data_IF_076791829998
#
_entry.id   IF_076791829998
#
_cell.length_a   1.000
_cell.length_b   1.000
_cell.length_c   1.000
_cell.angle_alpha   90.00
_cell.angle_beta   90.00
_cell.angle_gamma   90.00
#
_symmetry.space_group_name_H-M   'P 1'
#
loop_
_entity.id
_entity.type
_entity.pdbx_description
1 polymer ?
#
# COMPACT_ATOMS: atom_id res chain seq x y z
N UNK A 1 3.85 -15.48 10.68
CA UNK A 1 2.86 -14.01 10.65
C UNK A 1 1.75 -14.20 10.55
N UNK A 2 0.82 -14.10 10.84
CA UNK A 2 -0.47 -14.62 10.76
C UNK A 2 -0.85 -12.74 9.97
N UNK A 3 -1.57 -13.11 8.63
CA UNK A 3 -1.74 -11.73 7.72
C UNK A 3 -2.84 -11.10 8.25
N UNK A 4 -3.91 -11.74 9.46
CA UNK A 4 -4.52 -10.85 10.17
C UNK A 4 -3.83 -9.62 11.11
N UNK A 5 -2.71 -10.16 11.74
CA UNK A 5 -1.70 -9.28 12.48
C UNK A 5 -1.65 -7.79 11.46
N UNK A 6 -0.99 -8.62 10.13
CA UNK A 6 -0.37 -7.52 9.26
C UNK A 6 -1.52 -6.41 8.68
N UNK A 7 -3.00 -7.06 8.69
CA UNK A 7 -4.40 -6.85 8.07
C UNK A 7 -5.06 -5.65 9.23
N UNK A 8 -4.11 -5.87 10.21
CA UNK A 8 -5.00 -4.35 11.57
C UNK A 8 -3.57 -3.50 11.44
N UNK A 9 -2.55 -4.01 11.40
CA UNK A 9 -1.33 -2.49 11.61
C UNK A 9 -1.67 -1.69 10.57
N UNK A 10 -1.72 -2.24 9.29
CA UNK A 10 -2.08 -1.67 7.96
C UNK A 10 -3.48 -0.67 8.05
N UNK A 11 -4.59 -1.73 8.59
CA UNK A 11 -5.52 -0.29 8.77
C UNK A 11 -5.27 0.66 9.70
N UNK A 12 -4.63 0.37 10.43
CA UNK A 12 -4.53 1.66 11.13
C UNK A 12 -3.86 2.97 10.65
N UNK A 13 -2.64 2.25 10.36
CA UNK A 13 -1.92 3.55 9.73
C UNK A 13 -2.48 3.53 8.58
N UNK A 14 -3.12 3.07 7.75
CA UNK A 14 -3.74 3.84 6.93
C UNK A 14 -4.92 4.61 6.91
N UNK A 15 -5.55 4.08 8.00
CA UNK A 15 -6.64 5.10 8.42
C UNK A 15 -6.37 6.99 9.02
N UNK A 16 -4.82 6.62 9.82
CA UNK A 16 -4.17 7.76 10.17
C UNK A 16 -4.22 8.40 8.52
N UNK A 17 -2.86 7.48 7.79
CA UNK A 17 -2.61 8.37 6.41
C UNK A 17 -3.84 9.25 5.87
N UNK A 18 -5.03 8.34 5.73
CA UNK A 18 -6.21 8.83 4.84
C UNK A 18 -6.62 10.07 5.81
N UNK A 19 -6.91 10.10 6.90
CA UNK A 19 -7.27 11.18 7.96
C UNK A 19 -6.89 12.50 7.96
N UNK A 20 -5.57 12.39 7.35
CA UNK A 20 -4.65 13.45 7.59
C UNK A 20 -4.19 13.65 6.18
N UNK A 21 -4.79 12.98 4.99
CA UNK A 21 -4.29 13.38 3.40
C UNK A 21 -5.11 14.88 3.57
N UNK A 22 -3.95 15.78 2.98
CA UNK A 22 -4.53 17.00 2.64
C UNK A 22 -4.40 18.13 3.78
N UNK A 23 -4.58 17.67 5.00
CA UNK A 23 -4.91 18.20 6.27
C UNK A 23 -3.37 18.81 6.86
N UNK A 24 -2.37 18.35 6.88
CA UNK A 24 -1.08 18.25 7.20
C UNK A 24 -0.11 18.23 6.04
N UNK A 25 1.11 18.71 5.89
CA UNK A 25 2.11 18.21 4.97
C UNK A 25 2.33 16.96 5.13
N UNK A 26 2.86 16.37 3.84
CA UNK A 26 3.37 14.88 3.42
C UNK A 26 4.66 14.33 4.78
N UNK A 27 5.46 15.52 5.08
CA UNK A 27 6.94 15.12 5.67
C UNK A 27 6.22 15.51 7.45
N UNK A 28 5.24 15.98 7.61
CA UNK A 28 4.76 15.80 9.39
C UNK A 28 3.83 14.58 9.13
N UNK A 29 2.88 13.97 8.44
CA UNK A 29 2.28 12.51 8.41
C UNK A 29 3.31 12.03 8.29
N UNK A 30 4.09 11.53 7.80
CA UNK A 30 5.31 10.95 8.05
C UNK A 30 6.23 10.56 9.37
N UNK A 31 6.26 11.91 10.29
CA UNK A 31 7.31 11.88 11.60
C UNK A 31 5.70 11.44 12.11
N UNK A 32 4.63 11.75 12.14
CA UNK A 32 3.50 11.49 13.28
C UNK A 32 3.04 9.92 12.63
N UNK A 33 3.32 9.20 11.55
CA UNK A 33 2.97 7.73 11.50
C UNK A 33 4.51 6.99 12.15
N UNK A 34 5.92 7.88 11.89
CA UNK A 34 6.93 6.64 12.39
C UNK A 34 7.11 6.75 14.05
N UNK A 35 6.31 7.82 14.80
CA UNK A 35 6.54 7.86 16.15
C UNK A 35 5.51 6.47 16.94
N UNK A 36 4.65 6.02 16.04
CA UNK A 36 3.89 4.78 16.59
C UNK A 36 4.91 3.61 16.58
N UNK A 37 6.23 3.58 15.74
CA UNK A 37 6.91 2.27 16.11
C UNK A 37 6.28 0.78 15.29
N UNK A 38 5.61 1.02 14.08
CA UNK A 38 5.30 -0.05 13.55
C UNK A 38 6.08 -1.08 12.58
N UNK A 39 5.44 -2.56 12.90
CA UNK A 39 6.45 -3.59 12.72
C UNK A 39 6.60 -3.95 11.44
N UNK A 40 5.71 -3.77 10.01
CA UNK A 40 5.54 -3.80 9.12
C UNK A 40 5.24 -2.55 8.36
N UNK A 41 5.22 -1.54 8.71
CA UNK A 41 5.50 0.06 8.03
C UNK A 41 5.81 1.04 8.33
N UNK A 42 6.52 1.20 6.84
CA UNK A 42 7.43 2.64 6.72
C UNK A 42 6.77 3.39 6.06
N UNK A 43 6.75 4.45 6.70
CA UNK A 43 6.16 6.07 6.35
C UNK A 43 6.91 6.42 5.21
N UNK A 44 6.38 7.02 3.96
CA UNK A 44 8.05 7.64 3.33
C UNK A 44 6.83 8.86 2.95
N UNK A 45 7.80 10.11 2.72
CA UNK A 45 7.69 11.36 2.10
C UNK A 45 8.23 11.64 1.05
N UNK A 46 7.59 11.77 -0.22
CA UNK A 46 8.67 12.18 -1.45
C UNK A 46 7.94 13.50 -1.99
N UNK A 47 8.90 14.63 -1.62
CA UNK A 47 8.02 16.05 -1.79
C UNK A 47 6.88 16.39 -1.19
N UNK A 48 5.41 16.48 -2.23
CA UNK A 48 4.27 16.83 -1.74
C UNK A 48 3.34 15.46 -1.59
N UNK A 49 4.29 13.98 -1.77
CA UNK A 49 3.45 13.08 -2.13
C UNK A 49 3.82 12.03 -0.50
N UNK A 50 2.70 11.71 -0.02
CA UNK A 50 3.13 10.31 1.30
C UNK A 50 3.09 9.40 0.38
N UNK A 51 4.10 8.12 0.53
CA UNK A 51 3.68 6.53 0.72
C UNK A 51 3.74 6.03 1.86
N UNK A 52 2.98 5.28 1.98
CA UNK A 52 3.19 4.26 3.14
C UNK A 52 4.24 2.76 2.65
N UNK A 53 5.19 2.50 3.25
CA UNK A 53 5.68 0.99 2.40
C UNK A 53 5.29 0.05 3.32
N UNK A 54 5.21 -1.28 2.94
CA UNK A 54 4.63 -2.50 3.85
C UNK A 54 6.36 -3.62 3.53
N UNK A 55 6.69 -3.66 4.52
CA UNK A 55 7.97 -4.82 4.30
C UNK A 55 7.47 -6.12 5.12
N UNK A 56 7.00 -6.77 3.64
CA UNK A 56 5.83 -8.54 4.32
C UNK A 56 7.19 -9.15 3.87
N UNK A 57 6.87 -10.26 3.60
CA UNK A 57 7.85 -11.67 3.56
C UNK A 57 6.75 -12.94 2.62
N UNK A 58 6.02 -12.06 1.46
CA UNK A 58 5.50 -12.58 0.21
C UNK A 58 6.56 -12.66 -0.62
N UNK A 59 6.15 -13.94 -1.96
CA UNK A 59 7.26 -14.24 -3.18
C UNK A 59 6.46 -13.34 -3.94
N UNK A 60 7.44 -12.89 -4.79
CA UNK A 60 7.13 -12.27 -5.91
C UNK A 60 5.65 -12.88 -6.75
N UNK A 61 4.27 -11.81 -6.89
CA UNK A 61 3.26 -12.18 -7.46
C UNK A 61 3.51 -13.00 -8.90
N UNK A 62 2.75 -13.74 -9.55
CA UNK A 62 2.52 -13.94 -11.02
C UNK A 62 2.01 -12.67 -11.55
N UNK A 63 2.70 -12.30 -12.47
CA UNK A 63 2.16 -11.32 -13.60
C UNK A 63 0.14 -11.56 -13.52
N UNK A 64 0.29 -12.43 -14.29
CA UNK A 64 -1.51 -13.13 -14.56
C UNK A 64 -2.20 -13.16 -13.25
N UNK A 65 -1.78 -13.11 -11.96
CA UNK A 65 -2.66 -13.13 -10.86
C UNK A 65 -2.96 -11.31 -10.76
N UNK A 66 -1.98 -10.55 -10.70
CA UNK A 66 -2.26 -8.90 -10.35
C UNK A 66 -3.04 -8.59 -11.67
N UNK A 67 -3.23 -9.36 -12.81
CA UNK A 67 -4.17 -8.69 -14.06
C UNK A 67 -5.02 -9.13 -13.97
N UNK A 68 -5.70 -10.27 -13.38
CA UNK A 68 -6.88 -10.81 -12.75
C UNK A 68 -7.54 -10.03 -12.02
N UNK A 69 -6.62 -9.62 -10.77
CA UNK A 69 -7.11 -8.75 -9.66
C UNK A 69 -7.47 -7.19 -10.26
N UNK A 70 -6.70 -7.17 -11.15
CA UNK A 70 -6.94 -5.81 -11.86
C UNK A 70 -8.35 -5.53 -12.42
N UNK A 71 -8.16 -7.01 -13.11
CA UNK A 71 -9.55 -6.66 -13.81
C UNK A 71 -10.67 -7.01 -13.06
N UNK A 72 -10.95 -8.19 -11.96
CA UNK A 72 -11.46 -7.85 -11.44
C UNK A 72 -12.45 -6.83 -10.39
N UNK A 73 -11.86 -5.56 -9.94
CA UNK A 73 -11.57 -4.73 -9.31
C UNK A 73 -11.88 -3.37 -10.28
N UNK A 74 -11.71 -3.75 -11.55
CA UNK A 74 -11.70 -2.21 -12.45
C UNK A 74 -10.17 -1.11 -12.26
N UNK A 75 -9.36 -1.79 -11.80
CA UNK A 75 -7.65 -1.37 -11.71
C UNK A 75 -7.21 -0.85 -13.04
N UNK A 76 -6.52 -0.05 -13.25
CA UNK A 76 -5.72 -0.11 -14.35
C UNK A 76 -4.06 -0.60 -13.98
N UNK A 77 -3.28 -1.18 -14.68
CA UNK A 77 -2.00 -1.61 -14.72
C UNK A 77 -0.66 -0.47 -15.03
N UNK A 78 -0.32 0.04 -13.80
CA UNK A 78 0.64 0.75 -14.43
C UNK A 78 2.07 0.35 -13.81
N UNK A 79 3.40 1.29 -14.19
CA UNK A 79 4.27 1.02 -13.23
C UNK A 79 5.34 2.39 -12.96
N UNK A 80 5.90 2.40 -11.50
CA UNK A 80 6.47 3.29 -11.01
C UNK A 80 8.29 3.46 -10.76
N UNK A 81 9.01 4.16 -10.70
CA UNK A 81 10.51 3.27 -10.68
C UNK A 81 10.22 2.63 -9.34
N UNK A 82 11.35 1.31 -9.44
CA UNK A 82 11.58 0.43 -8.84
C UNK A 82 10.40 -0.54 -8.41
N UNK A 83 9.03 -0.45 -9.22
CA UNK A 83 7.46 -1.25 -9.09
C UNK A 83 7.61 -1.56 -10.79
N UNK A 84 7.15 -2.97 -10.97
CA UNK A 84 6.63 -3.19 -12.50
C UNK A 84 5.68 -3.71 -12.56
N UNK A 85 4.91 -3.95 -11.52
CA UNK A 85 3.21 -4.19 -11.14
C UNK A 85 2.77 -3.24 -9.96
N UNK A 86 1.85 -2.13 -10.89
CA UNK A 86 1.57 -1.22 -10.15
C UNK A 86 -0.31 -1.23 -10.33
N UNK A 87 -0.37 -1.10 -9.34
CA UNK A 87 -2.30 -1.29 -9.12
C UNK A 87 -2.46 -0.04 -8.99
N UNK A 88 -3.48 0.67 -10.13
CA UNK A 88 -3.56 2.32 -9.91
C UNK A 88 -5.44 2.64 -9.82
N UNK A 89 -6.08 3.07 -8.68
CA UNK A 89 -7.17 3.06 -9.10
C UNK A 89 -7.85 4.45 -9.61
N UNK A 90 -9.33 4.23 -10.03
CA UNK A 90 -9.79 5.83 -10.62
C UNK A 90 -9.14 7.29 -10.05
N UNK A 91 -9.28 7.18 -8.84
CA UNK A 91 -8.73 8.09 -8.14
C UNK A 91 -7.49 8.99 -7.86
N UNK A 92 -6.46 7.99 -9.01
CA UNK A 92 -5.21 8.27 -8.98
C UNK A 92 -4.40 7.78 -7.49
N UNK A 93 -5.16 7.00 -6.72
CA UNK A 93 -4.24 5.85 -6.24
C UNK A 93 -3.49 5.06 -6.55
N UNK A 94 -2.14 4.52 -6.03
CA UNK A 94 -1.77 3.65 -6.04
C UNK A 94 -1.50 2.03 -5.18
N UNK A 95 -1.22 1.09 -5.47
CA UNK A 95 -0.09 -0.03 -4.76
C UNK A 95 0.60 -0.55 -6.16
N UNK A 96 1.95 -0.14 -5.51
CA UNK A 96 3.50 -1.26 -6.17
C UNK A 96 3.63 -2.24 -5.55
N UNK A 97 3.65 -3.70 -5.95
CA UNK A 97 3.90 -4.55 -5.67
C UNK A 97 5.30 -5.23 -6.32
N UNK A 98 5.80 -5.06 -4.88
CA UNK A 98 7.36 -5.93 -5.03
C UNK A 98 8.10 -7.22 -4.40
N UNK A 99 8.84 -8.37 -4.72
CA UNK A 99 9.09 -9.25 -3.58
C UNK A 99 9.14 -8.99 -2.50
N UNK A 100 8.40 -8.89 -1.47
CA UNK A 100 8.31 -8.80 -0.04
C UNK A 100 7.87 -7.31 -0.17
N UNK A 101 7.24 -6.58 -0.49
CA UNK A 101 7.74 -5.37 -0.74
C UNK A 101 5.92 -4.51 -1.20
N UNK A 102 5.30 -3.51 -0.37
CA UNK A 102 4.41 -3.27 -1.20
C UNK A 102 4.49 -1.58 -0.83
N UNK A 103 4.45 -0.78 -1.95
CA UNK A 103 4.25 0.87 -2.15
C UNK A 103 2.78 1.49 -2.27
N UNK A 104 2.29 2.29 -0.98
CA UNK A 104 0.90 2.50 -1.14
C UNK A 104 0.52 4.15 -1.13
N UNK A 105 0.05 4.63 -2.49
CA UNK A 105 -0.48 5.72 -1.77
C UNK A 105 -1.78 5.73 -0.57
N UNK A 106 -1.74 7.11 0.52
CA UNK A 106 -3.09 6.99 0.97
C UNK A 106 -4.34 7.42 0.25
N UNK A 107 -4.15 7.65 -1.25
CA UNK A 107 -5.35 7.46 -2.20
C UNK A 107 -5.92 6.61 -2.47
N UNK A 108 -5.34 5.15 -2.40
CA UNK A 108 -5.61 3.94 -3.13
C UNK A 108 -6.89 2.96 -1.63
N UNK A 109 -7.84 2.79 -2.50
CA UNK A 109 -9.13 2.65 -1.31
C UNK A 109 -8.86 1.72 -0.83
N UNK A 110 -8.94 1.59 0.78
CA UNK A 110 -8.42 0.60 2.09
C UNK A 110 -9.03 -0.52 1.71
N UNK A 111 -10.44 -0.98 1.37
CA UNK A 111 -10.81 -2.28 0.79
C UNK A 111 -10.22 -2.82 -0.32
N UNK A 112 -9.36 -2.22 -1.15
CA UNK A 112 -9.09 -3.35 -2.57
C UNK A 112 -7.75 -3.32 -1.55
N UNK A 113 -7.24 -2.30 -0.62
CA UNK A 113 -5.40 -3.12 -0.40
C UNK A 113 -6.16 -4.15 0.97
N UNK A 114 -6.65 -4.20 1.24
CA UNK A 114 -6.74 -5.53 2.40
C UNK A 114 -7.03 -6.47 1.71
N UNK A 115 -8.32 -6.29 0.26
CA UNK A 115 -8.27 -7.78 -0.59
C UNK A 115 -6.76 -8.02 -1.16
N UNK A 116 -6.32 -7.19 -1.79
CA UNK A 116 -4.59 -7.23 -2.40
C UNK A 116 -3.42 -8.15 -1.33
N UNK A 117 -3.55 -7.54 0.25
CA UNK A 117 -2.53 -8.30 1.33
C UNK A 117 -3.59 -9.38 1.42
N UNK A 118 -4.40 -10.04 1.49
CA UNK A 118 -5.46 -11.13 1.63
C UNK A 118 -4.82 -12.26 0.30
N UNK A 119 -5.11 -11.75 -0.72
CA UNK A 119 -3.96 -12.40 -1.76
C UNK A 119 -2.90 -12.82 -2.23
N UNK A 120 -2.12 -11.81 -1.19
CA UNK A 120 -0.33 -12.15 -1.46
C UNK A 120 0.24 -12.91 -0.08
N UNK A 121 -1.10 -12.52 0.90
CA UNK A 121 -0.23 -13.56 2.50
C UNK A 121 -0.83 -14.78 2.33
N UNK A 122 -2.21 -15.09 1.91
CA UNK A 122 -3.13 -15.94 2.18
C UNK A 122 -2.09 -17.39 0.86
N UNK A 123 -1.09 -17.01 -0.14
CA UNK A 123 -0.55 -17.51 -0.66
C UNK A 123 0.57 -18.49 -0.38
#
# INVERSE_FOLDING_TARGET
MSWKEVAQEVEEAYDEAQKALGRIRPAELERKLKLKGWRFIQPLSVGDDLSVVLKLSFKQPKREVIESFAAAFGLKIGAIKSFDQVLVSEGGGYVGIGGGIMRISPKFPSELLLEALRLLLSS
#
